data_IF_130264217986
#
_entry.id   IF_130264217986
#
_cell.length_a   1.000
_cell.length_b   1.000
_cell.length_c   1.000
_cell.angle_alpha   90.00
_cell.angle_beta   90.00
_cell.angle_gamma   90.00
#
_symmetry.space_group_name_H-M   'P 1'
#
loop_
_entity.id
_entity.type
_entity.pdbx_description
1 polymer ?
#
# COMPACT_ATOMS: atom_id res chain seq x y z
N UNK A 1 -34.35 60.09 53.38
CA UNK A 1 -33.92 60.74 52.35
C UNK A 1 -32.64 60.76 51.35
N UNK A 2 -32.28 60.05 50.17
CA UNK A 2 -31.17 59.26 49.54
C UNK A 2 -29.78 60.74 49.70
N UNK A 3 -28.85 60.28 49.69
CA UNK A 3 -27.85 61.01 49.02
C UNK A 3 -26.79 60.26 48.48
N UNK A 4 -26.48 60.38 47.44
CA UNK A 4 -25.49 59.41 46.75
C UNK A 4 -23.96 59.74 47.05
N UNK A 5 -23.29 58.50 46.87
CA UNK A 5 -21.88 58.14 47.24
C UNK A 5 -21.58 57.68 45.37
N UNK A 6 -20.70 58.61 44.75
CA UNK A 6 -20.61 58.09 43.18
C UNK A 6 -19.00 57.26 44.11
N UNK A 7 -19.12 55.91 43.40
CA UNK A 7 -18.08 54.89 43.64
C UNK A 7 -17.74 55.35 42.11
N UNK A 8 -16.18 55.28 42.04
CA UNK A 8 -15.85 54.86 40.35
C UNK A 8 -15.67 53.55 40.27
N UNK A 9 -16.44 53.41 39.12
CA UNK A 9 -16.16 51.82 38.73
C UNK A 9 -15.08 51.54 37.61
N UNK A 10 -14.23 51.43 38.75
CA UNK A 10 -12.79 50.31 38.13
C UNK A 10 -13.44 49.17 37.10
N UNK A 11 -13.15 49.37 36.09
CA UNK A 11 -13.26 48.50 34.87
C UNK A 11 -12.14 47.47 35.35
N UNK A 12 -12.95 46.46 35.39
CA UNK A 12 -11.64 45.19 35.22
C UNK A 12 -12.55 44.67 33.76
N UNK A 13 -11.75 44.57 32.87
CA UNK A 13 -11.58 44.02 31.67
C UNK A 13 -10.11 43.12 31.75
N UNK A 14 -10.15 42.41 32.71
CA UNK A 14 -9.25 41.14 32.03
C UNK A 14 -9.91 39.70 31.52
N UNK A 15 -10.28 40.20 30.51
CA UNK A 15 -10.45 39.39 28.89
C UNK A 15 -8.76 38.74 28.60
N UNK A 16 -9.39 37.29 28.81
CA UNK A 16 -7.55 36.45 28.06
C UNK A 16 -8.30 35.98 27.29
N UNK A 17 -7.88 36.56 26.00
CA UNK A 17 -7.70 36.07 24.97
C UNK A 17 -6.32 36.52 24.68
N UNK A 18 -5.41 35.23 25.26
CA UNK A 18 -4.35 35.23 24.79
C UNK A 18 -3.90 34.71 23.34
N UNK A 19 -3.81 35.70 22.61
CA UNK A 19 -3.36 35.69 21.94
C UNK A 19 -1.57 34.79 21.69
N UNK A 20 -1.57 33.91 20.70
CA UNK A 20 -0.47 32.70 20.50
C UNK A 20 0.67 34.12 20.98
N UNK A 21 1.29 33.72 22.10
CA UNK A 21 2.93 34.40 22.73
C UNK A 21 3.48 34.55 20.72
N UNK A 22 3.95 35.18 20.56
CA UNK A 22 4.76 35.94 19.88
C UNK A 22 6.20 35.17 19.36
N UNK A 23 6.48 34.92 18.29
CA UNK A 23 7.50 34.04 18.23
C UNK A 23 9.20 33.84 18.98
N UNK A 24 9.21 35.54 18.92
CA UNK A 24 10.45 36.50 19.72
C UNK A 24 10.35 36.56 21.25
N UNK A 25 9.17 35.67 22.17
CA UNK A 25 8.86 35.12 23.40
C UNK A 25 9.59 33.70 23.92
N UNK A 26 9.40 33.01 23.08
CA UNK A 26 9.77 31.93 23.10
C UNK A 26 11.70 31.20 23.32
N UNK A 27 12.11 31.04 24.02
CA UNK A 27 13.45 30.31 23.79
C UNK A 27 13.53 28.92 23.27
N UNK A 28 13.77 28.67 22.18
CA UNK A 28 14.35 27.34 21.13
C UNK A 28 16.00 27.00 21.53
N UNK A 29 16.31 27.22 22.29
CA UNK A 29 17.93 27.23 22.80
C UNK A 29 18.49 25.59 22.84
N UNK A 30 17.54 24.73 22.97
CA UNK A 30 17.92 23.32 22.86
C UNK A 30 17.00 22.34 22.05
N UNK A 31 17.22 21.37 22.26
CA UNK A 31 16.75 20.36 20.71
C UNK A 31 15.39 20.24 21.61
N UNK A 32 15.43 19.50 22.92
CA UNK A 32 13.92 19.45 23.49
C UNK A 32 13.16 20.52 23.50
N UNK A 33 13.10 22.46 23.69
CA UNK A 33 11.99 23.00 22.89
C UNK A 33 11.68 22.65 21.61
N UNK A 34 12.91 23.04 20.63
CA UNK A 34 12.74 22.37 19.46
C UNK A 34 11.61 21.51 18.53
N UNK A 35 12.18 20.67 19.16
CA UNK A 35 10.93 19.21 18.54
C UNK A 35 10.23 19.56 19.58
N UNK A 36 9.91 19.62 20.63
CA UNK A 36 8.38 19.99 21.09
C UNK A 36 7.33 21.17 20.11
N UNK A 37 8.01 22.24 19.89
CA UNK A 37 7.59 23.28 19.30
C UNK A 37 7.11 22.88 17.63
N UNK A 38 7.99 21.71 17.25
CA UNK A 38 7.94 21.02 16.05
C UNK A 38 6.53 20.22 15.66
N UNK A 39 6.81 19.21 16.82
CA UNK A 39 5.63 18.58 17.04
C UNK A 39 4.53 18.77 16.99
N UNK A 40 3.71 19.74 17.97
CA UNK A 40 3.20 20.50 17.93
C UNK A 40 2.77 21.39 16.59
N UNK A 41 3.60 22.41 15.99
CA UNK A 41 3.16 22.94 14.62
C UNK A 41 2.77 21.61 13.83
N UNK A 42 3.40 20.86 13.43
CA UNK A 42 3.20 19.47 12.65
C UNK A 42 1.23 19.09 13.16
N UNK A 43 0.93 19.17 14.21
CA UNK A 43 -0.39 18.21 14.10
C UNK A 43 -1.07 19.69 13.42
N UNK A 44 -0.95 21.02 14.18
CA UNK A 44 -1.61 22.24 13.02
C UNK A 44 -1.50 22.24 12.02
N UNK A 45 -0.53 21.58 10.95
CA UNK A 45 -0.97 21.89 9.23
C UNK A 45 -1.51 20.48 9.40
N UNK A 46 -2.35 19.77 9.76
CA UNK A 46 -3.27 18.62 9.28
C UNK A 46 -4.24 19.80 9.08
N UNK A 47 -4.64 20.44 9.41
CA UNK A 47 -5.92 21.66 9.34
C UNK A 47 -5.79 22.24 8.00
N UNK A 48 -4.46 22.28 7.69
CA UNK A 48 -4.39 22.71 5.72
C UNK A 48 -5.35 21.99 4.96
N UNK A 49 -5.23 20.64 5.45
CA UNK A 49 -5.74 20.15 4.39
C UNK A 49 -7.75 20.28 4.71
N UNK A 50 -8.23 20.92 5.18
CA UNK A 50 -9.43 21.25 5.56
C UNK A 50 -9.52 22.71 4.88
N UNK A 51 -11.33 22.50 3.94
CA UNK A 51 -11.76 23.83 3.19
C UNK A 51 -11.39 24.94 3.91
N UNK A 52 -11.13 25.71 3.13
CA UNK A 52 -11.24 27.14 3.94
C UNK A 52 -12.03 27.86 4.55
N UNK A 53 -13.45 27.80 3.73
CA UNK A 53 -14.47 28.36 4.25
C UNK A 53 -15.12 27.20 5.46
N UNK A 54 -14.78 26.56 6.20
CA UNK A 54 -14.92 25.49 7.34
C UNK A 54 -13.59 25.98 8.21
N UNK A 55 -12.22 25.97 7.89
CA UNK A 55 -11.45 26.14 8.63
C UNK A 55 -11.41 27.58 9.11
N UNK A 56 -12.15 28.54 8.63
CA UNK A 56 -12.20 30.09 9.24
C UNK A 56 -13.52 30.02 10.03
N UNK A 57 -13.75 29.05 10.20
CA UNK A 57 -15.28 29.02 11.36
C UNK A 57 -14.99 28.49 12.56
N UNK A 58 -13.64 27.85 12.31
CA UNK A 58 -13.24 27.36 13.57
C UNK A 58 -12.87 27.90 14.81
N UNK A 59 -13.23 27.74 15.86
CA UNK A 59 -12.19 28.75 17.18
C UNK A 59 -11.24 28.28 16.96
N UNK A 60 -9.93 29.02 17.02
CA UNK A 60 -8.36 28.70 17.16
C UNK A 60 -7.96 28.84 18.38
N UNK A 61 -8.72 29.17 19.68
CA UNK A 61 -8.50 29.43 20.95
C UNK A 61 -8.98 28.14 21.22
N UNK A 62 -9.92 27.53 20.79
CA UNK A 62 -10.51 26.15 21.21
C UNK A 62 -10.21 25.32 20.88
N UNK A 63 -9.62 25.45 18.96
CA UNK A 63 -8.92 24.18 18.85
C UNK A 63 -7.23 24.23 19.61
N UNK A 64 -6.46 24.90 19.98
CA UNK A 64 -5.45 25.61 20.86
C UNK A 64 -5.95 24.35 22.37
N UNK A 65 -7.12 24.89 22.88
CA UNK A 65 -7.31 24.39 24.12
C UNK A 65 -7.31 22.87 24.41
N UNK A 66 -8.39 22.53 23.33
CA UNK A 66 -8.77 21.14 23.00
C UNK A 66 -7.43 20.18 22.78
N UNK A 67 -6.73 20.59 22.01
CA UNK A 67 -4.85 20.08 21.84
C UNK A 67 -4.73 19.88 23.06
N UNK A 68 -4.25 21.38 23.93
CA UNK A 68 -3.37 20.83 24.60
C UNK A 68 -3.85 19.92 25.88
N UNK A 69 -5.22 20.29 26.21
CA UNK A 69 -5.92 19.67 27.16
C UNK A 69 -5.96 18.03 27.08
N UNK A 70 -5.82 17.73 25.80
CA UNK A 70 -5.83 16.12 25.67
C UNK A 70 -4.27 15.38 25.13
N UNK A 71 -3.83 16.52 24.79
CA UNK A 71 -2.49 15.91 25.20
C UNK A 71 -1.48 15.67 26.31
N UNK A 72 -1.91 16.61 27.17
CA UNK A 72 -1.47 16.45 28.77
C UNK A 72 -2.01 15.20 29.81
N UNK A 73 -3.53 15.06 29.39
CA UNK A 73 -4.06 14.38 30.26
C UNK A 73 -4.31 12.58 30.06
N UNK A 74 -3.42 12.34 30.66
CA UNK A 74 -3.62 10.55 29.93
C UNK A 74 -4.95 10.04 30.33
N UNK A 75 -5.19 10.36 31.49
CA UNK A 75 -6.95 9.20 31.47
C UNK A 75 -8.09 10.25 30.38
N UNK A 76 -7.48 11.05 29.51
CA UNK A 76 -8.68 11.71 29.19
C UNK A 76 -8.80 10.72 27.69
N UNK A 77 -10.09 10.31 26.80
CA UNK A 77 -10.17 9.93 25.58
C UNK A 77 -10.98 10.79 24.76
N UNK A 78 -11.14 10.38 23.42
CA UNK A 78 -11.79 11.22 22.81
C UNK A 78 -13.11 10.68 22.31
N UNK A 79 -13.36 9.70 22.61
CA UNK A 79 -15.03 9.03 22.01
C UNK A 79 -15.88 9.66 22.08
N UNK A 80 -16.32 10.97 22.83
CA UNK A 80 -17.58 11.86 22.35
C UNK A 80 -17.10 12.64 21.80
N UNK A 81 -15.83 12.88 21.72
CA UNK A 81 -15.15 14.25 20.46
C UNK A 81 -15.51 13.56 19.04
N UNK A 82 -15.55 12.03 18.87
CA UNK A 82 -15.53 11.41 17.38
C UNK A 82 -17.48 11.53 17.53
N UNK A 83 -18.55 11.64 18.08
CA UNK A 83 -19.66 11.66 17.71
C UNK A 83 -19.77 13.18 17.55
N UNK A 84 -19.50 14.53 18.33
CA UNK A 84 -19.31 15.72 18.17
C UNK A 84 -19.31 16.00 16.82
N UNK A 85 -17.74 15.74 16.24
CA UNK A 85 -17.30 15.64 14.92
C UNK A 85 -17.90 14.90 13.80
N UNK A 86 -18.64 13.82 14.03
CA UNK A 86 -19.10 13.08 12.86
C UNK A 86 -20.89 13.77 12.42
N UNK A 87 -21.27 14.47 14.08
CA UNK A 87 -22.25 15.06 13.52
C UNK A 87 -22.13 16.11 13.38
N UNK A 88 -21.17 17.40 13.46
CA UNK A 88 -21.13 18.64 12.91
C UNK A 88 -20.17 18.98 11.59
N UNK A 89 -19.68 17.79 11.43
CA UNK A 89 -18.50 18.03 9.58
C UNK A 89 -19.19 16.97 9.14
N UNK A 90 -19.75 15.89 9.34
CA UNK A 90 -20.70 15.46 7.85
C UNK A 90 -21.38 16.42 6.83
N UNK A 91 -21.53 17.81 6.97
CA UNK A 91 -21.97 18.87 6.00
C UNK A 91 -20.98 18.88 5.34
N UNK A 92 -20.25 18.54 4.01
CA UNK A 92 -19.01 19.39 3.32
C UNK A 92 -19.34 21.05 3.34
N UNK A 93 -20.90 21.88 3.42
CA UNK A 93 -21.04 22.77 3.06
C UNK A 93 -20.51 24.00 4.16
N UNK A 94 -20.24 23.43 5.39
CA UNK A 94 -19.79 23.93 6.34
C UNK A 94 -20.14 22.84 7.41
N UNK A 95 -20.16 24.19 9.17
CA UNK A 95 -19.95 23.27 10.25
C UNK A 95 -21.76 23.32 11.21
N UNK A 96 -22.18 21.93 11.13
CA UNK A 96 -23.51 21.96 11.61
C UNK A 96 -23.52 22.38 13.07
N UNK A 97 -23.61 23.25 13.77
CA UNK A 97 -24.26 23.76 15.04
C UNK A 97 -25.27 23.52 15.77
N UNK A 98 -26.77 22.60 14.86
CA UNK A 98 -27.67 22.71 15.84
C UNK A 98 -27.57 21.59 16.44
N UNK A 99 -26.57 21.11 17.32
CA UNK A 99 -26.15 20.17 18.66
C UNK A 99 -25.22 20.53 18.97
N UNK A 100 -24.20 21.19 18.40
CA UNK A 100 -23.13 21.16 19.22
C UNK A 100 -22.52 23.01 18.97
N UNK A 101 -21.97 23.18 20.02
CA UNK A 101 -21.88 25.35 19.63
C UNK A 101 -20.51 24.93 19.27
N UNK A 102 -20.24 25.72 18.27
CA UNK A 102 -19.01 25.66 17.59
C UNK A 102 -17.71 25.89 18.22
N UNK A 103 -17.85 26.54 19.58
CA UNK A 103 -16.61 26.37 20.32
C UNK A 103 -16.12 24.38 20.55
N UNK A 104 -17.53 24.51 20.82
CA UNK A 104 -17.44 22.49 21.57
C UNK A 104 -16.88 21.96 20.43
N UNK A 105 -16.98 22.01 19.21
CA UNK A 105 -16.56 21.33 17.67
C UNK A 105 -15.60 21.73 17.84
N UNK A 106 -15.02 22.78 17.65
CA UNK A 106 -13.35 23.54 17.83
C UNK A 106 -12.74 22.77 18.85
N UNK A 107 -13.02 22.75 19.64
CA UNK A 107 -12.57 21.94 21.15
C UNK A 107 -12.37 20.72 20.73
N UNK A 108 -13.31 19.61 20.14
CA UNK A 108 -13.15 18.36 19.87
C UNK A 108 -12.40 18.04 19.05
N UNK A 109 -12.25 19.20 17.75
CA UNK A 109 -11.29 18.91 17.14
C UNK A 109 -9.78 18.90 17.72
N UNK A 110 -9.51 20.17 18.19
CA UNK A 110 -8.21 20.27 18.68
C UNK A 110 -7.81 18.52 19.39
N UNK A 111 -9.11 18.50 20.33
CA UNK A 111 -8.47 17.22 21.45
C UNK A 111 -8.00 16.08 20.35
N UNK A 112 -8.78 15.70 19.07
CA UNK A 112 -8.24 14.89 18.57
C UNK A 112 -6.56 14.54 18.19
N UNK A 113 -6.28 15.64 17.76
CA UNK A 113 -4.75 15.68 17.62
C UNK A 113 -4.01 15.92 18.60
N UNK A 114 -4.56 16.32 19.81
CA UNK A 114 -3.92 16.35 21.38
C UNK A 114 -3.70 14.54 21.95
N UNK A 115 -4.82 14.17 21.34
CA UNK A 115 -5.06 12.73 22.13
C UNK A 115 -3.76 11.66 20.92
N UNK A 116 -4.00 12.30 19.76
CA UNK A 116 -2.76 11.36 18.62
C UNK A 116 -1.31 11.81 19.10
N UNK A 117 -1.27 12.83 19.09
CA UNK A 117 0.26 13.08 19.56
C UNK A 117 0.67 12.69 20.78
N UNK A 118 -0.27 12.65 22.03
CA UNK A 118 -0.24 11.90 23.20
C UNK A 118 0.41 10.75 23.12
N UNK A 119 -0.85 9.71 22.33
CA UNK A 119 -0.75 8.48 22.49
C UNK A 119 0.36 7.90 21.69
N UNK A 120 1.05 8.43 20.15
CA UNK A 120 2.22 8.26 19.66
C UNK A 120 3.82 8.65 20.75
N UNK A 121 3.58 9.66 21.87
CA UNK A 121 4.52 9.31 22.72
C UNK A 121 4.09 8.38 23.52
N UNK A 122 3.11 8.00 23.89
CA UNK A 122 2.83 6.98 25.60
C UNK A 122 3.31 5.86 24.86
N UNK A 123 2.88 5.48 23.64
CA UNK A 123 3.28 4.30 22.86
C UNK A 123 5.07 4.22 23.14
N UNK A 124 5.44 5.10 22.83
CA UNK A 124 7.55 4.47 22.57
C UNK A 124 7.97 5.42 24.19
N UNK A 125 7.26 5.59 25.42
CA UNK A 125 7.74 6.02 26.94
C UNK A 125 8.57 7.60 26.59
N UNK A 126 7.94 8.47 25.48
CA UNK A 126 8.99 9.40 25.08
C UNK A 126 7.93 10.65 25.81
N UNK A 127 6.59 10.82 26.30
CA UNK A 127 6.23 11.68 27.37
C UNK A 127 7.35 12.91 27.76
N UNK A 128 8.44 12.64 28.60
CA UNK A 128 9.10 13.33 28.95
C UNK A 128 10.00 14.08 27.99
N UNK A 129 10.11 13.71 27.02
CA UNK A 129 11.10 14.02 25.75
C UNK A 129 10.24 14.98 25.38
N UNK A 130 9.16 15.54 25.60
CA UNK A 130 8.37 16.91 25.19
C UNK A 130 7.75 18.17 26.37
N UNK A 131 8.07 18.65 26.16
CA UNK A 131 7.40 20.24 26.55
C UNK A 131 6.31 20.60 25.70
N UNK A 132 5.22 19.76 26.62
CA UNK A 132 3.96 20.11 26.13
C UNK A 132 3.62 21.57 26.14
N UNK A 133 4.29 22.83 26.77
CA UNK A 133 3.40 23.63 26.99
C UNK A 133 4.43 24.75 25.50
N UNK A 134 5.19 24.16 24.94
CA UNK A 134 5.83 24.29 23.64
C UNK A 134 5.18 23.80 22.79
N UNK A 135 4.72 22.49 22.81
CA UNK A 135 4.31 22.16 21.84
C UNK A 135 2.82 22.56 21.69
N UNK A 136 1.98 23.23 22.59
CA UNK A 136 0.70 23.92 22.24
C UNK A 136 0.98 25.08 21.74
N UNK A 137 2.12 26.11 21.68
CA UNK A 137 2.49 27.10 21.07
C UNK A 137 3.10 26.47 19.79
N UNK A 138 3.46 25.80 19.21
CA UNK A 138 3.43 25.23 17.79
C UNK A 138 2.57 25.10 17.65
N UNK A 139 1.58 24.59 17.91
CA UNK A 139 -0.11 23.86 17.58
C UNK A 139 -0.34 25.51 17.11
N UNK A 140 -1.15 26.38 18.19
CA UNK A 140 -1.18 27.44 18.09
C UNK A 140 -0.45 28.43 16.57
N UNK A 141 0.67 28.51 16.54
CA UNK A 141 1.64 29.41 15.27
C UNK A 141 0.96 28.94 14.55
N UNK A 142 1.00 27.28 14.17
CA UNK A 142 0.59 26.79 12.24
C UNK A 142 -1.05 27.12 12.40
N UNK A 143 -1.98 27.05 13.62
CA UNK A 143 -3.35 27.81 12.69
C UNK A 143 -3.36 29.10 12.28
N UNK A 144 -2.46 29.72 12.78
CA UNK A 144 -2.21 31.28 12.13
C UNK A 144 -1.26 31.60 11.28
N UNK A 145 -0.28 30.47 10.52
CA UNK A 145 0.39 30.38 9.22
C UNK A 145 1.38 31.71 9.82
N UNK A 146 1.32 31.90 10.85
CA UNK A 146 2.24 32.99 11.31
C UNK A 146 3.77 32.45 11.21
N UNK A 147 4.32 32.23 9.91
CA UNK A 147 5.50 31.58 9.64
C UNK A 147 6.55 30.95 10.59
N UNK A 148 6.00 29.75 10.62
CA UNK A 148 6.48 28.99 11.93
C UNK A 148 8.10 29.00 12.00
N UNK A 149 8.59 29.41 13.62
CA UNK A 149 9.70 29.55 13.59
C UNK A 149 11.08 28.68 13.23
N UNK A 150 10.80 27.46 13.04
CA UNK A 150 11.92 26.77 12.51
C UNK A 150 11.21 26.52 10.88
N UNK A 151 12.44 27.20 10.10
CA UNK A 151 11.64 26.17 8.59
C UNK A 151 11.18 24.72 8.36
N UNK A 152 10.09 24.91 7.27
CA UNK A 152 9.23 23.68 7.22
C UNK A 152 10.59 22.36 7.16
N UNK A 153 11.11 21.79 6.11
CA UNK A 153 12.39 21.31 6.16
C UNK A 153 13.01 21.02 7.16
N UNK A 154 13.40 21.58 8.19
CA UNK A 154 14.22 21.62 9.54
C UNK A 154 13.27 21.14 10.32
N UNK A 155 12.28 21.24 10.25
CA UNK A 155 11.28 20.67 11.24
C UNK A 155 10.96 18.92 10.65
N UNK A 156 10.63 18.93 9.30
CA UNK A 156 10.00 17.82 9.13
C UNK A 156 11.44 16.45 9.87
N UNK A 157 12.50 17.83 9.28
CA UNK A 157 13.97 16.56 9.37
C UNK A 157 14.01 16.15 11.14
N UNK A 158 13.81 16.85 12.18
CA UNK A 158 14.31 16.60 13.26
C UNK A 158 12.82 15.96 14.32
N UNK A 159 11.73 16.19 13.53
CA UNK A 159 10.41 14.95 13.81
C UNK A 159 10.99 13.38 12.86
N UNK A 160 11.08 13.37 11.96
CA UNK A 160 12.08 11.96 11.54
C UNK A 160 12.92 11.66 12.40
N UNK A 161 13.80 12.37 12.87
CA UNK A 161 15.10 11.66 13.85
C UNK A 161 14.67 11.56 14.82
N UNK A 162 13.54 12.30 15.50
CA UNK A 162 13.16 12.23 16.67
C UNK A 162 12.36 10.73 16.77
N UNK A 163 11.41 10.48 15.61
CA UNK A 163 10.75 9.40 15.81
C UNK A 163 11.62 8.17 15.45
N UNK A 164 12.64 8.03 14.30
CA UNK A 164 13.82 7.20 14.24
C UNK A 164 14.11 6.68 15.49
N UNK A 165 14.52 7.97 16.78
CA UNK A 165 15.50 7.07 17.78
C UNK A 165 14.31 6.57 18.39
N UNK A 166 12.87 7.64 18.72
CA UNK A 166 12.03 6.86 19.34
C UNK A 166 11.51 5.37 19.02
N UNK A 167 12.14 4.85 18.04
CA UNK A 167 11.18 3.69 17.46
C UNK A 167 12.36 2.68 18.00
N UNK A 168 14.00 3.78 17.69
CA UNK A 168 15.34 2.32 18.18
C UNK A 168 15.03 2.41 18.96
N UNK A 169 14.96 3.44 20.19
CA UNK A 169 15.01 2.99 21.78
C UNK A 169 14.15 2.12 22.43
N UNK A 170 12.94 2.16 21.74
CA UNK A 170 11.62 1.17 22.39
C UNK A 170 11.57 0.44 21.92
N UNK A 171 12.19 -0.31 20.60
CA UNK A 171 12.77 -1.93 20.41
C UNK A 171 13.67 -1.86 20.96
N UNK A 172 14.51 -1.62 20.73
CA UNK A 172 15.79 -2.17 22.00
C UNK A 172 15.32 -2.49 23.67
N UNK A 173 14.72 -1.55 23.79
CA UNK A 173 13.14 -2.17 25.43
C UNK A 173 12.70 -3.18 25.01
N UNK A 174 12.15 -3.36 24.15
CA UNK A 174 11.19 -4.13 23.85
C UNK A 174 11.91 -5.61 24.10
N UNK A 175 12.88 -5.66 23.28
CA UNK A 175 13.78 -6.75 22.95
C UNK A 175 14.86 -7.15 24.08
N UNK A 176 15.39 -6.54 25.06
CA UNK A 176 15.16 -6.78 26.24
C UNK A 176 14.74 -7.42 27.20
N UNK A 177 13.04 -6.68 27.21
CA UNK A 177 12.36 -7.34 27.81
C UNK A 177 12.07 -8.69 27.25
N UNK A 178 11.88 -8.89 26.37
CA UNK A 178 11.78 -9.68 25.67
C UNK A 178 12.70 -11.40 25.87
N UNK A 179 13.97 -10.91 25.35
CA UNK A 179 15.22 -11.80 26.44
C UNK A 179 15.21 -12.12 27.35
N UNK A 180 14.88 -11.36 28.34
CA UNK A 180 14.85 -11.47 29.52
C UNK A 180 13.68 -13.05 30.10
N UNK A 181 12.57 -13.11 29.21
CA UNK A 181 11.04 -13.73 29.20
C UNK A 181 11.67 -15.29 28.63
N UNK A 182 12.13 -14.72 27.68
CA UNK A 182 12.22 -16.18 26.80
C UNK A 182 13.91 -16.59 27.06
N UNK A 183 14.41 -16.79 27.44
CA UNK A 183 15.99 -16.83 27.65
C UNK A 183 16.35 -17.75 26.99
N UNK A 184 15.51 -19.19 26.72
CA UNK A 184 16.19 -20.32 26.25
C UNK A 184 15.85 -19.73 24.35
N UNK A 185 14.99 -19.12 24.26
CA UNK A 185 14.76 -19.02 22.74
C UNK A 185 15.51 -18.00 21.73
N UNK A 186 16.35 -17.27 22.56
CA UNK A 186 17.25 -16.26 21.95
C UNK A 186 18.02 -17.16 21.39
N UNK A 187 18.47 -16.15 20.09
CA UNK A 187 19.23 -17.37 19.31
C UNK A 187 20.39 -16.68 19.06
N UNK A 188 21.36 -16.59 18.50
CA UNK A 188 23.24 -16.53 18.26
C UNK A 188 23.05 -15.05 17.53
N UNK A 189 22.24 -14.88 16.80
CA UNK A 189 22.15 -13.58 15.62
C UNK A 189 21.03 -12.21 16.50
N UNK A 190 20.36 -12.54 18.21
CA UNK A 190 19.83 -11.64 18.52
C UNK A 190 18.42 -11.72 18.42
N UNK A 191 18.01 -12.30 17.47
CA UNK A 191 16.78 -12.75 17.44
C UNK A 191 15.61 -13.52 18.31
N UNK A 192 14.64 -13.94 18.71
CA UNK A 192 14.02 -14.87 19.51
C UNK A 192 13.08 -15.26 18.61
N UNK A 193 13.09 -16.92 19.23
CA UNK A 193 12.45 -17.78 18.10
C UNK A 193 12.02 -18.91 18.94
N UNK A 194 10.50 -18.29 18.93
CA UNK A 194 9.50 -19.31 20.04
C UNK A 194 8.91 -20.19 18.71
N UNK A 195 8.81 -21.49 19.17
CA UNK A 195 8.14 -22.71 18.75
C UNK A 195 6.39 -22.97 19.72
N UNK A 196 6.01 -21.99 18.98
CA UNK A 196 4.40 -22.04 19.69
C UNK A 196 3.58 -24.00 19.55
N UNK A 197 4.08 -24.62 18.19
CA UNK A 197 3.51 -25.53 17.96
C UNK A 197 4.39 -26.27 16.86
N UNK A 198 4.72 -27.42 17.63
CA UNK A 198 5.71 -28.49 16.52
C UNK A 198 5.41 -28.93 15.62
N UNK A 199 6.43 -28.87 14.39
CA UNK A 199 5.95 -29.13 12.86
C UNK A 199 5.72 -30.43 12.59
N UNK A 200 5.86 -31.38 11.84
CA UNK A 200 5.47 -32.93 11.25
C UNK A 200 6.94 -33.40 11.32
N UNK A 201 8.10 -33.06 11.55
CA UNK A 201 9.27 -33.19 11.30
C UNK A 201 9.87 -33.08 10.58
N UNK A 202 9.54 -32.50 9.14
CA UNK A 202 10.32 -31.96 8.01
C UNK A 202 10.46 -30.60 7.58
N UNK A 203 11.78 -30.47 8.14
CA UNK A 203 12.28 -29.12 7.69
C UNK A 203 12.03 -27.79 6.75
N UNK A 204 12.25 -27.10 6.23
CA UNK A 204 11.82 -25.34 5.32
C UNK A 204 12.99 -25.61 4.83
N UNK A 205 13.16 -26.36 3.18
CA UNK A 205 14.12 -25.73 2.60
C UNK A 205 14.02 -24.56 2.00
N UNK A 206 14.77 -23.39 2.08
CA UNK A 206 14.60 -22.45 1.86
C UNK A 206 14.60 -22.06 0.21
N UNK A 207 15.13 -22.66 -0.78
CA UNK A 207 14.83 -22.68 -1.80
C UNK A 207 13.92 -23.29 -2.78
N UNK A 208 12.73 -23.85 -1.48
CA UNK A 208 11.42 -24.29 -1.35
C UNK A 208 10.14 -23.17 -1.31
N UNK A 209 8.93 -23.55 -2.00
CA UNK A 209 7.89 -23.18 -1.68
C UNK A 209 6.86 -23.45 -0.68
N UNK A 210 6.26 -22.30 -0.01
CA UNK A 210 5.35 -22.63 1.24
C UNK A 210 4.27 -21.65 1.50
N UNK A 211 3.38 -22.78 1.51
CA UNK A 211 1.58 -22.22 2.43
C UNK A 211 1.89 -21.62 3.33
N UNK A 212 2.11 -20.42 3.81
CA UNK A 212 2.42 -19.83 5.02
C UNK A 212 0.64 -18.65 5.57
N UNK A 213 0.79 -18.89 6.47
CA UNK A 213 0.06 -17.96 7.16
C UNK A 213 0.68 -16.87 8.48
N UNK A 214 0.58 -15.43 8.19
CA UNK A 214 1.55 -15.18 8.92
C UNK A 214 0.85 -13.46 9.07
N UNK A 215 1.28 -13.30 10.45
CA UNK A 215 1.04 -11.78 10.56
C UNK A 215 2.37 -11.12 11.23
N UNK A 216 2.54 -9.92 10.55
CA UNK A 216 3.44 -9.05 11.29
C UNK A 216 3.20 -7.99 12.30
N UNK A 217 3.54 -8.16 12.94
CA UNK A 217 2.96 -6.52 14.26
C UNK A 217 4.43 -5.52 14.63
N UNK A 218 3.84 -4.18 14.68
CA UNK A 218 5.08 -3.67 15.55
C UNK A 218 5.50 -3.90 17.35
N UNK A 219 5.90 -3.38 17.94
CA UNK A 219 5.98 -3.41 19.26
C UNK A 219 4.99 -2.86 20.42
N UNK A 220 3.41 -2.33 19.30
CA UNK A 220 2.58 -2.19 20.21
C UNK A 220 1.08 -3.43 19.61
N UNK A 221 1.34 -4.29 19.11
CA UNK A 221 1.01 -4.75 18.86
C UNK A 221 -0.07 -5.12 17.45
N UNK A 222 -0.06 -3.65 16.80
CA UNK A 222 -0.71 -3.48 15.82
C UNK A 222 -0.16 -4.05 14.62
N UNK A 223 -0.96 -4.37 14.02
CA UNK A 223 -1.05 -5.37 12.64
C UNK A 223 -0.76 -4.19 11.56
N UNK A 224 0.33 -4.61 10.88
CA UNK A 224 1.37 -4.15 9.92
C UNK A 224 0.76 -4.75 8.52
N UNK A 225 0.98 -6.55 8.19
CA UNK A 225 0.90 -7.35 7.76
C UNK A 225 0.38 -8.67 7.83
N UNK A 226 -0.72 -9.08 7.25
CA UNK A 226 -1.77 -10.12 7.95
C UNK A 226 -2.15 -10.97 6.29
N UNK A 227 -1.64 -12.06 6.35
CA UNK A 227 -2.47 -12.47 5.40
C UNK A 227 -3.97 -13.14 5.99
N UNK A 228 -4.10 -13.20 7.14
CA UNK A 228 -5.24 -13.38 8.13
C UNK A 228 -6.38 -12.37 7.07
N UNK A 229 -7.00 -12.80 6.22
CA UNK A 229 -8.34 -12.41 5.97
C UNK A 229 -9.53 -11.92 6.39
N UNK A 230 -9.85 -13.26 7.46
CA UNK A 230 -10.95 -13.03 8.27
C UNK A 230 -10.68 -14.88 8.98
N UNK A 231 -11.01 -14.62 10.33
CA UNK A 231 -11.05 -15.48 11.62
C UNK A 231 -11.88 -16.57 10.90
N UNK A 232 -12.84 -16.39 9.92
CA UNK A 232 -13.79 -17.41 9.73
C UNK A 232 -13.56 -18.25 8.60
N UNK A 233 -12.44 -17.91 7.79
CA UNK A 233 -11.79 -18.73 7.30
C UNK A 233 -10.73 -19.57 7.48
N UNK A 234 -10.81 -20.91 6.90
CA UNK A 234 -9.49 -22.04 7.23
C UNK A 234 -8.18 -21.17 6.58
N UNK A 235 -7.36 -22.03 7.70
CA UNK A 235 -5.76 -21.32 7.20
C UNK A 235 -5.49 -21.73 6.30
N UNK A 236 -5.89 -22.95 5.48
CA UNK A 236 -5.65 -22.93 4.24
C UNK A 236 -6.40 -21.92 2.70
N UNK A 237 -7.08 -21.19 3.39
CA UNK A 237 -7.47 -20.20 2.50
C UNK A 237 -6.98 -18.86 2.68
N UNK A 238 -6.91 -18.57 3.93
CA UNK A 238 -5.61 -17.17 4.29
C UNK A 238 -4.53 -17.51 4.33
N UNK A 239 -4.13 -18.91 4.02
CA UNK A 239 -2.29 -18.83 3.67
C UNK A 239 -2.36 -18.15 2.02
N UNK A 240 -1.02 -17.62 2.13
CA UNK A 240 -0.21 -17.05 0.85
C UNK A 240 0.81 -18.00 0.36
N UNK A 241 1.47 -18.14 -0.92
CA UNK A 241 1.96 -19.05 -1.23
C UNK A 241 3.73 -18.03 -1.21
N UNK A 242 4.05 -18.46 -0.22
CA UNK A 242 5.66 -17.53 -0.68
C UNK A 242 7.12 -18.32 -0.64
N UNK A 243 7.86 -17.95 -1.18
CA UNK A 243 9.82 -17.90 -0.98
C UNK A 243 10.15 -17.34 0.41
N UNK A 244 11.31 -17.87 0.68
CA UNK A 244 12.42 -16.62 0.95
C UNK A 244 12.99 -15.88 0.89
N UNK A 245 12.35 -15.57 -0.10
CA UNK A 245 13.22 -14.16 -1.26
C UNK A 245 12.58 -13.34 -1.37
N UNK A 246 10.70 -13.58 -1.04
CA UNK A 246 10.10 -12.48 -1.52
C UNK A 246 9.67 -11.38 -0.30
N UNK A 247 10.18 -10.12 -0.70
CA UNK A 247 10.40 -9.12 0.01
C UNK A 247 9.83 -8.79 1.01
N UNK A 248 8.52 -9.46 1.25
CA UNK A 248 8.05 -9.50 2.58
C UNK A 248 8.79 -9.93 4.32
N UNK A 249 9.27 -10.56 4.45
CA UNK A 249 10.41 -11.34 4.42
C UNK A 249 11.47 -10.79 4.71
N UNK A 250 11.79 -10.11 6.44
CA UNK A 250 12.89 -9.36 6.96
C UNK A 250 14.09 -10.66 7.27
N UNK A 251 15.48 -10.21 7.36
CA UNK A 251 16.49 -11.23 7.36
C UNK A 251 15.86 -12.26 8.58
N UNK A 252 15.52 -11.84 9.79
CA UNK A 252 15.27 -12.24 10.93
C UNK A 252 14.42 -13.44 10.46
N UNK A 253 13.62 -13.19 9.80
CA UNK A 253 12.14 -14.69 9.21
C UNK A 253 13.24 -15.39 8.50
N UNK A 254 14.22 -15.14 7.70
CA UNK A 254 15.21 -15.92 7.11
C UNK A 254 16.09 -16.96 8.02
N UNK A 255 16.79 -16.27 8.73
CA UNK A 255 17.18 -17.01 9.66
C UNK A 255 16.37 -17.96 10.52
N UNK A 256 15.24 -17.56 10.88
CA UNK A 256 14.84 -18.72 12.29
C UNK A 256 13.94 -19.37 10.91
N UNK A 257 13.59 -19.35 9.88
CA UNK A 257 12.85 -20.02 8.63
C UNK A 257 14.33 -21.65 8.89
N UNK A 258 15.09 -21.41 9.02
CA UNK A 258 16.49 -22.33 8.63
C UNK A 258 16.28 -23.54 10.04
N UNK A 259 15.91 -23.24 11.36
CA UNK A 259 14.96 -24.33 12.12
C UNK A 259 13.48 -24.23 12.83
N UNK A 260 12.85 -24.10 11.40
CA UNK A 260 11.14 -24.21 11.51
C UNK A 260 11.02 -25.59 10.35
N UNK A 261 9.78 -25.75 10.85
CA UNK A 261 9.07 -27.20 10.48
C UNK A 261 7.82 -27.43 9.43
N UNK A 262 7.50 -27.86 8.76
CA UNK A 262 6.31 -27.78 7.91
C UNK A 262 5.43 -28.29 8.87
N UNK A 263 4.07 -27.70 9.34
CA UNK A 263 3.06 -27.67 10.59
C UNK A 263 2.87 -27.03 11.54
N UNK A 264 4.20 -26.68 11.99
CA UNK A 264 5.12 -25.71 12.83
C UNK A 264 4.03 -24.66 13.18
N UNK A 265 3.91 -23.58 13.90
CA UNK A 265 3.89 -22.22 14.51
C UNK A 265 5.18 -21.81 15.09
N UNK A 266 5.26 -20.55 15.03
CA UNK A 266 6.41 -19.72 15.35
C UNK A 266 6.25 -18.79 15.87
N UNK A 267 6.67 -17.70 16.49
CA UNK A 267 6.39 -16.68 16.91
C UNK A 267 7.98 -15.68 16.50
N UNK A 268 8.51 -15.01 16.18
CA UNK A 268 9.83 -14.46 15.99
C UNK A 268 9.75 -13.20 16.37
N UNK A 269 10.70 -12.31 17.28
CA UNK A 269 10.78 -11.05 17.87
C UNK A 269 12.46 -10.61 17.51
N UNK A 270 12.17 -9.53 16.77
CA UNK A 270 13.37 -8.76 15.85
C UNK A 270 13.01 -7.54 16.19
N UNK A 271 14.80 -6.96 16.57
CA UNK A 271 15.12 -5.92 16.41
C UNK A 271 15.67 -5.23 14.87
N UNK A 272 15.78 -4.14 14.43
CA UNK A 272 15.23 -3.27 13.50
C UNK A 272 16.40 -3.72 12.12
N UNK A 273 17.40 -4.51 12.74
CA UNK A 273 18.81 -4.74 11.90
C UNK A 273 18.49 -5.87 10.99
N UNK A 274 17.84 -6.34 11.66
CA UNK A 274 17.48 -7.98 11.47
C UNK A 274 16.00 -7.69 10.48
N UNK A 275 15.05 -6.80 10.58
CA UNK A 275 14.18 -6.40 10.57
C UNK A 275 14.51 -5.63 9.16
N UNK A 276 13.93 -4.53 8.95
CA UNK A 276 13.49 -3.51 7.69
C UNK A 276 15.24 -2.52 7.56
N UNK A 277 16.07 -2.46 8.58
CA UNK A 277 17.12 -1.42 8.72
C UNK A 277 16.56 0.00 9.08
N UNK A 278 17.22 0.87 8.85
CA UNK A 278 17.24 2.31 8.57
C UNK A 278 16.43 3.01 8.09
N UNK A 279 16.28 2.28 6.81
CA UNK A 279 14.92 2.58 5.30
C UNK A 279 13.72 2.17 6.22
N UNK A 280 13.13 1.32 6.73
CA UNK A 280 11.90 0.74 7.03
C UNK A 280 11.72 -0.15 5.64
N UNK A 281 10.71 -0.15 5.08
CA UNK A 281 9.60 -1.00 3.87
C UNK A 281 8.67 0.00 3.87
N UNK A 282 9.39 0.62 2.34
CA UNK A 282 7.98 1.14 1.92
C UNK A 282 7.84 0.54 0.08
N UNK A 283 6.40 0.00 -0.27
CA UNK A 283 6.05 -1.11 -1.29
C UNK A 283 6.46 -0.14 -2.29
N UNK A 284 7.03 -0.47 -3.25
CA UNK A 284 6.56 0.32 -4.44
C UNK A 284 5.85 0.37 -5.46
N UNK A 285 4.80 -0.02 -5.30
CA UNK A 285 3.15 -0.07 -6.01
C UNK A 285 2.49 -0.75 -5.44
N UNK A 286 2.42 -0.68 -3.44
CA UNK A 286 1.27 -0.99 -3.24
C UNK A 286 1.09 0.33 -1.91
N UNK A 287 -0.24 0.26 -1.61
CA UNK A 287 -0.81 1.43 -0.68
C UNK A 287 -0.96 0.45 0.59
N UNK A 288 -0.25 -0.56 0.81
CA UNK A 288 -1.01 -1.14 1.57
C UNK A 288 -0.23 -1.34 3.31
N UNK A 289 0.96 -1.31 3.09
CA UNK A 289 1.90 -1.37 4.39
C UNK A 289 3.42 -0.31 4.18
N UNK A 290 3.53 0.23 5.33
CA UNK A 290 4.56 0.79 5.67
C UNK A 290 4.84 0.01 6.95
N UNK A 291 6.35 -0.29 6.99
CA UNK A 291 7.09 -0.41 7.89
C UNK A 291 8.05 0.55 7.90
N UNK A 292 8.51 1.45 9.30
CA UNK A 292 8.97 2.65 9.70
C UNK A 292 10.40 2.32 9.89
N UNK A 293 11.21 3.28 8.92
CA UNK A 293 12.74 3.07 10.11
C UNK A 293 13.18 3.20 11.54
N UNK A 294 13.95 1.66 11.62
CA UNK A 294 14.37 1.49 13.13
C UNK A 294 13.37 0.58 13.94
N UNK A 295 12.24 -0.25 13.22
CA UNK A 295 11.15 -0.41 13.36
C UNK A 295 11.78 -1.98 13.98
N UNK A 296 11.62 -2.55 15.15
CA UNK A 296 11.67 -3.54 16.09
C UNK A 296 10.07 -4.26 15.85
N UNK A 297 10.09 -5.62 15.56
CA UNK A 297 9.05 -6.29 15.13
C UNK A 297 8.61 -7.58 15.47
N UNK A 298 7.49 -8.23 16.09
CA UNK A 298 7.08 -9.51 15.72
C UNK A 298 6.45 -10.67 14.69
N UNK A 299 6.62 -11.39 14.14
CA UNK A 299 6.22 -12.33 13.06
C UNK A 299 5.81 -13.51 13.94
N UNK A 300 4.71 -13.60 13.42
CA UNK A 300 4.03 -14.99 13.68
C UNK A 300 3.50 -15.41 12.63
N UNK A 301 4.11 -16.95 12.55
CA UNK A 301 4.38 -17.45 11.19
C UNK A 301 3.77 -18.66 11.01
N UNK A 302 3.14 -19.78 10.09
CA UNK A 302 2.28 -20.52 10.22
C UNK A 302 2.73 -21.19 9.25
N UNK A 303 3.41 -22.20 9.00
CA UNK A 303 3.78 -22.94 8.30
C UNK A 303 3.07 -23.96 7.99
N UNK A 304 2.25 -24.53 6.72
CA UNK A 304 1.05 -25.26 6.75
C UNK A 304 1.54 -26.63 5.75
N UNK A 305 2.50 -26.26 4.32
CA UNK A 305 2.40 -27.21 3.62
C UNK A 305 3.29 -26.74 2.43
N UNK A 306 4.45 -27.27 2.11
CA UNK A 306 5.34 -27.13 0.65
C UNK A 306 4.14 -26.90 -0.40
N UNK A 307 4.40 -26.17 -0.93
CA UNK A 307 3.60 -25.57 -2.29
C UNK A 307 4.52 -25.18 -3.46
N UNK A 308 3.78 -26.18 -4.33
CA UNK A 308 4.65 -25.18 -5.16
C UNK A 308 4.10 -23.89 -5.91
N UNK A 309 4.81 -22.81 -6.08
CA UNK A 309 3.96 -21.67 -6.94
C UNK A 309 3.08 -21.84 -7.67
N UNK A 310 1.91 -21.22 -8.25
CA UNK A 310 1.35 -21.24 -9.47
C UNK A 310 0.56 -22.90 -9.37
N UNK A 311 1.01 -23.50 -8.39
CA UNK A 311 0.57 -24.94 -8.28
C UNK A 311 -0.85 -25.05 -9.05
N UNK A 312 -1.72 -24.10 -8.30
CA UNK A 312 -3.60 -24.09 -8.59
C UNK A 312 -3.51 -23.88 -10.25
N UNK A 313 -2.81 -22.80 -10.31
CA UNK A 313 -2.62 -22.31 -12.08
C UNK A 313 -2.36 -23.10 -12.94
N UNK A 314 -0.96 -23.91 -12.55
CA UNK A 314 -0.69 -25.06 -13.77
C UNK A 314 -1.10 -26.26 -13.80
N UNK A 315 -2.22 -26.48 -12.33
CA UNK A 315 -2.90 -27.56 -12.38
C UNK A 315 -4.34 -27.43 -13.65
N UNK A 316 -4.81 -26.19 -13.27
CA UNK A 316 -6.33 -25.56 -13.60
C UNK A 316 -5.90 -25.09 -15.68
N UNK A 317 -4.66 -25.02 -15.36
CA UNK A 317 -4.32 -25.05 -16.92
C UNK A 317 -4.27 -25.79 -17.53
N UNK A 318 -3.42 -27.40 -16.82
CA UNK A 318 -3.52 -28.40 -17.60
C UNK A 318 -4.68 -28.99 -17.56
N UNK A 319 -5.70 -28.93 -16.87
CA UNK A 319 -7.04 -29.29 -16.72
C UNK A 319 -7.77 -28.92 -18.08
N UNK A 320 -7.74 -27.35 -18.00
CA UNK A 320 -8.10 -26.48 -19.42
C UNK A 320 -7.88 -27.31 -21.59
N UNK A 321 -6.33 -27.25 -20.57
CA UNK A 321 -5.54 -27.57 -22.01
C UNK A 321 -6.31 -29.41 -22.39
N UNK A 322 -6.00 -30.46 -21.42
CA UNK A 322 -6.80 -31.85 -21.21
C UNK A 322 -8.48 -31.84 -22.18
N UNK A 323 -9.37 -30.71 -21.42
CA UNK A 323 -10.52 -30.23 -21.23
C UNK A 323 -10.98 -30.05 -23.41
N UNK A 324 -9.85 -29.07 -23.45
CA UNK A 324 -9.64 -28.47 -24.79
C UNK A 324 -9.26 -29.83 -26.05
N UNK A 325 -8.71 -30.68 -25.26
CA UNK A 325 -8.07 -31.92 -26.27
C UNK A 325 -9.09 -32.84 -26.90
N UNK A 326 -9.95 -32.37 -25.62
CA UNK A 326 -11.37 -33.58 -25.81
C UNK A 326 -12.73 -33.15 -26.30
N UNK A 327 -12.31 -31.80 -26.55
CA UNK A 327 -13.77 -31.30 -27.76
C UNK A 327 -13.46 -31.83 -29.01
N UNK A 328 -14.93 -31.84 -29.96
CA UNK A 328 -14.94 -31.86 -31.28
C UNK A 328 -14.07 -30.66 -32.01
N UNK A 329 -14.13 -31.28 -33.20
CA UNK A 329 -13.49 -30.01 -34.26
C UNK A 329 -11.85 -29.94 -33.80
N UNK A 330 -11.12 -30.54 -32.89
CA UNK A 330 -10.20 -30.43 -32.55
C UNK A 330 -8.93 -30.64 -32.69
N UNK A 331 -7.76 -30.06 -33.08
CA UNK A 331 -6.55 -30.27 -33.86
C UNK A 331 -5.36 -29.65 -32.10
N UNK A 332 -4.31 -30.85 -32.13
CA UNK A 332 -3.23 -30.95 -31.02
C UNK A 332 -1.73 -30.56 -32.10
N UNK A 333 -1.59 -29.26 -31.77
CA UNK A 333 -0.32 -28.62 -32.18
C UNK A 333 0.88 -29.77 -31.78
N UNK A 334 1.45 -30.29 -32.64
CA UNK A 334 3.41 -30.57 -32.32
C UNK A 334 3.66 -29.98 -30.98
N UNK A 335 3.28 -28.07 -30.70
CA UNK A 335 4.07 -26.94 -29.96
C UNK A 335 3.38 -27.36 -28.63
N UNK A 336 2.46 -28.10 -28.87
CA UNK A 336 1.29 -28.24 -27.23
C UNK A 336 0.06 -27.00 -27.28
N UNK A 337 -0.19 -26.49 -28.67
CA UNK A 337 -1.51 -25.39 -28.13
C UNK A 337 -2.54 -26.67 -28.63
N UNK A 338 -3.90 -26.21 -28.54
CA UNK A 338 -4.86 -27.10 -28.86
C UNK A 338 -6.12 -25.78 -29.80
N UNK A 339 -6.40 -26.42 -31.38
CA UNK A 339 -7.06 -25.49 -31.73
C UNK A 339 -8.26 -26.32 -32.13
N UNK A 340 -9.23 -25.36 -31.66
CA UNK A 340 -11.11 -26.28 -31.96
C UNK A 340 -11.76 -24.86 -33.03
N UNK A 341 -12.08 -25.68 -34.17
CA UNK A 341 -12.95 -25.21 -34.50
C UNK A 341 -14.53 -24.73 -34.69
N UNK A 342 -14.63 -23.45 -34.08
CA UNK A 342 -16.19 -23.70 -33.74
C UNK A 342 -17.18 -23.30 -35.46
N UNK A 343 -16.45 -22.47 -36.24
CA UNK A 343 -17.36 -22.00 -37.25
C UNK A 343 -15.71 -22.07 -38.28
N UNK A 344 -16.33 -22.47 -39.39
CA UNK A 344 -14.93 -22.80 -40.54
C UNK A 344 -15.07 -21.65 -41.31
N UNK A 345 -13.59 -20.68 -41.53
CA UNK A 345 -14.28 -19.73 -42.30
C UNK A 345 -14.23 -19.64 -44.02
N UNK A 346 -14.91 -18.80 -44.66
CA UNK A 346 -14.97 -19.08 -46.05
C UNK A 346 -13.80 -17.99 -47.15
N UNK A 347 -13.19 -17.12 -46.28
CA UNK A 347 -12.54 -16.42 -47.27
C UNK A 347 -11.06 -17.24 -47.46
N UNK A 348 -9.83 -16.10 -47.17
CA UNK A 348 -8.34 -16.74 -47.23
C UNK A 348 -7.67 -17.47 -46.38
N UNK A 349 -7.57 -18.25 -45.91
CA UNK A 349 -6.21 -18.84 -45.32
C UNK A 349 -5.42 -16.98 -44.86
N UNK A 350 -4.84 -17.25 -43.52
CA UNK A 350 -4.16 -16.10 -43.10
C UNK A 350 -2.57 -16.34 -43.26
N UNK A 351 -1.75 -15.36 -43.96
CA UNK A 351 -0.50 -16.07 -43.38
C UNK A 351 0.80 -15.63 -42.48
N UNK A 352 1.48 -16.66 -42.34
CA UNK A 352 2.63 -16.39 -41.77
C UNK A 352 3.35 -14.83 -41.73
N UNK A 353 2.74 -14.00 -40.47
CA UNK A 353 3.67 -12.57 -40.35
C UNK A 353 2.03 -11.88 -41.08
N UNK A 354 1.19 -11.96 -41.40
CA UNK A 354 0.14 -10.76 -42.05
C UNK A 354 -0.13 -10.51 -40.92
N UNK A 355 -0.77 -9.43 -41.20
CA UNK A 355 -1.84 -8.78 -40.07
C UNK A 355 -3.20 -8.90 -40.45
N UNK A 356 -4.10 -8.91 -38.91
CA UNK A 356 -5.37 -9.58 -39.18
C UNK A 356 -6.19 -8.52 -37.95
N UNK A 357 -7.70 -8.55 -38.41
CA UNK A 357 -8.35 -7.77 -38.07
C UNK A 357 -9.19 -8.94 -37.08
N UNK A 358 -9.34 -8.82 -35.67
CA UNK A 358 -9.79 -10.18 -35.20
C UNK A 358 -10.51 -9.26 -34.06
N UNK A 359 -12.34 -10.12 -34.00
CA UNK A 359 -12.63 -10.21 -32.70
C UNK A 359 -11.73 -11.53 -31.67
N UNK A 360 -11.74 -10.86 -30.43
CA UNK A 360 -11.38 -12.08 -29.50
C UNK A 360 -12.37 -11.69 -28.22
N UNK A 361 -12.16 -13.08 -27.51
CA UNK A 361 -12.67 -13.26 -25.68
C UNK A 361 -11.55 -14.25 -25.50
N UNK A 362 -11.18 -13.29 -24.29
CA UNK A 362 -9.58 -13.66 -23.70
C UNK A 362 -10.05 -14.30 -22.01
N UNK A 363 -9.98 -15.43 -21.72
CA UNK A 363 -9.98 -16.20 -20.43
C UNK A 363 -8.59 -17.22 -19.95
N UNK A 364 -8.68 -16.68 -18.38
CA UNK A 364 -7.67 -17.48 -17.79
C UNK A 364 -7.83 -19.04 -18.14
N UNK A 365 -6.76 -19.56 -16.80
CA UNK A 365 -7.31 -21.30 -16.99
C UNK A 365 -8.04 -21.62 -15.76
N UNK A 366 -9.47 -20.71 -15.37
CA UNK A 366 -10.39 -20.91 -14.30
C UNK A 366 -11.56 -20.62 -15.08
N UNK A 367 -11.19 -20.21 -16.78
CA UNK A 367 -12.52 -19.92 -16.88
C UNK A 367 -13.02 -18.47 -17.41
N UNK A 368 -12.66 -17.70 -16.55
CA UNK A 368 -12.87 -15.91 -16.13
C UNK A 368 -12.14 -15.10 -17.21
N UNK A 369 -13.27 -14.41 -17.89
CA UNK A 369 -12.99 -13.21 -19.12
C UNK A 369 -12.11 -12.44 -18.69
N UNK A 370 -10.92 -12.74 -19.03
CA UNK A 370 -9.91 -11.12 -18.57
C UNK A 370 -9.97 -9.99 -20.25
N UNK A 371 -10.46 -10.54 -20.92
CA UNK A 371 -10.51 -9.40 -22.18
C UNK A 371 -11.70 -9.47 -22.53
N UNK A 372 -11.94 -8.82 -23.23
CA UNK A 372 -13.21 -8.75 -24.53
C UNK A 372 -13.32 -7.69 -25.54
N UNK A 373 -12.84 -8.06 -26.64
CA UNK A 373 -12.72 -6.84 -27.65
C UNK A 373 -14.13 -6.17 -28.39
N UNK A 374 -15.10 -7.11 -28.04
CA UNK A 374 -16.63 -6.84 -28.53
C UNK A 374 -17.28 -5.73 -27.13
N UNK A 375 -17.01 -6.07 -26.63
CA UNK A 375 -17.42 -4.89 -25.63
C UNK A 375 -16.19 -3.36 -25.88
N UNK A 376 -15.41 -3.62 -26.29
CA UNK A 376 -14.38 -2.78 -26.30
C UNK A 376 -14.97 -1.63 -27.33
N UNK A 377 -14.74 -2.52 -28.49
CA UNK A 377 -15.10 -1.99 -29.97
C UNK A 377 -17.05 -1.66 -29.47
N UNK A 378 -17.67 -2.17 -29.00
CA UNK A 378 -19.20 -1.30 -28.68
C UNK A 378 -19.00 0.08 -28.33
N UNK A 379 -18.40 0.03 -26.91
CA UNK A 379 -18.18 1.07 -25.85
C UNK A 379 -17.86 2.35 -26.76
N UNK A 380 -16.75 1.97 -27.37
CA UNK A 380 -15.96 3.09 -27.78
C UNK A 380 -16.77 3.20 -29.43
N UNK A 381 -17.58 3.13 -30.00
CA UNK A 381 -17.85 2.90 -31.30
C UNK A 381 -16.50 2.70 -32.83
N UNK A 382 -15.42 1.81 -31.88
CA UNK A 382 -14.46 1.81 -32.80
C UNK A 382 -14.69 0.22 -33.66
N UNK A 383 -13.92 -0.06 -34.46
CA UNK A 383 -14.14 -1.24 -35.73
C UNK A 383 -13.14 -2.08 -34.19
N UNK A 384 -12.81 -3.46 -34.65
CA UNK A 384 -12.12 -4.64 -34.22
C UNK A 384 -10.92 -4.18 -34.39
N UNK A 385 -9.95 -4.49 -33.33
CA UNK A 385 -8.59 -4.56 -33.46
C UNK A 385 -7.91 -4.95 -33.97
N UNK A 386 -6.78 -4.57 -34.70
CA UNK A 386 -5.83 -4.92 -35.37
C UNK A 386 -4.56 -5.26 -35.15
N UNK A 387 -3.89 -6.31 -35.03
CA UNK A 387 -2.69 -7.02 -34.34
C UNK A 387 -1.52 -7.59 -36.06
N UNK A 388 -0.74 -7.10 -35.56
CA UNK A 388 0.64 -7.83 -36.53
C UNK A 388 0.69 -8.82 -35.95
N UNK A 389 0.84 -10.25 -36.63
CA UNK A 389 1.46 -11.80 -36.24
C UNK A 389 2.33 -11.41 -35.56
N UNK A 390 3.14 -10.71 -36.43
CA UNK A 390 4.80 -10.39 -35.88
C UNK A 390 4.87 -9.62 -34.28
N UNK A 391 3.71 -9.16 -33.72
CA UNK A 391 3.90 -8.25 -32.37
C UNK A 391 2.74 -8.65 -31.33
N UNK A 392 2.53 -10.40 -31.69
CA UNK A 392 1.32 -10.94 -30.72
C UNK A 392 2.32 -11.98 -29.91
N UNK A 393 1.54 -12.44 -29.10
CA UNK A 393 2.18 -14.27 -28.10
C UNK A 393 2.40 -14.91 -28.66
N UNK A 394 3.46 -16.01 -28.98
CA UNK A 394 4.24 -16.86 -30.03
C UNK A 394 2.93 -17.81 -30.38
N UNK A 395 1.72 -18.15 -29.28
CA UNK A 395 0.93 -19.28 -30.00
C UNK A 395 0.28 -18.72 -30.88
N UNK A 396 -0.38 -16.97 -31.00
CA UNK A 396 -0.67 -16.59 -32.18
C UNK A 396 -0.28 -16.65 -33.70
N UNK A 397 1.18 -16.44 -33.46
CA UNK A 397 2.22 -16.50 -34.47
C UNK A 397 1.75 -17.97 -35.20
N UNK A 398 1.41 -19.04 -34.25
CA UNK A 398 1.66 -20.44 -34.86
C UNK A 398 0.38 -21.00 -35.43
N UNK A 399 -0.51 -20.13 -34.40
CA UNK A 399 -2.18 -20.70 -34.81
C UNK A 399 -2.94 -20.42 -35.87
N UNK A 400 -2.75 -18.82 -35.44
CA UNK A 400 -3.65 -18.01 -36.54
C UNK A 400 -3.56 -18.27 -37.84
N UNK A 401 -2.37 -18.71 -38.76
CA UNK A 401 -1.97 -19.20 -39.67
C UNK A 401 -2.49 -20.10 -40.34
N UNK A 402 -3.21 -20.95 -39.67
CA UNK A 402 -3.93 -22.33 -39.51
C UNK A 402 -5.98 -21.89 -39.98
N UNK A 403 -6.12 -20.80 -40.04
CA UNK A 403 -7.24 -19.98 -39.50
C UNK A 403 -7.82 -19.59 -40.64
N UNK A 404 -8.85 -19.34 -41.16
CA UNK A 404 -9.38 -18.39 -42.56
C UNK A 404 -10.15 -17.34 -42.01
N UNK A 405 -10.29 -16.46 -42.66
CA UNK A 405 -11.35 -14.90 -43.08
C UNK A 405 -12.58 -15.75 -42.99
N UNK A 406 -13.08 -14.61 -42.18
CA UNK A 406 -15.16 -15.17 -41.56
C UNK A 406 -14.77 -16.56 -40.74
N UNK A 407 -14.12 -16.79 -40.55
CA UNK A 407 -14.06 -17.90 -39.03
C UNK A 407 -13.76 -17.65 -37.63
N UNK A 408 -14.50 -18.85 -37.22
CA UNK A 408 -14.39 -18.46 -35.61
C UNK A 408 -13.87 -19.92 -34.86
N UNK A 409 -12.59 -19.41 -33.97
CA UNK A 409 -12.11 -20.21 -33.67
C UNK A 409 -11.61 -20.48 -32.14
N UNK A 410 -11.81 -21.22 -31.41
CA UNK A 410 -10.88 -21.52 -30.01
C UNK A 410 -9.54 -21.94 -30.10
N UNK A 411 -8.84 -21.14 -29.32
CA UNK A 411 -7.27 -21.59 -29.42
C UNK A 411 -6.95 -21.69 -27.87
N UNK A 412 -6.68 -22.83 -27.03
CA UNK A 412 -5.86 -23.10 -25.67
C UNK A 412 -4.43 -22.90 -25.76
N UNK A 413 -4.16 -22.38 -25.37
CA UNK A 413 -2.47 -22.28 -25.26
C UNK A 413 -2.14 -22.19 -23.93
N UNK A 414 -0.84 -23.41 -23.67
CA UNK A 414 -0.04 -22.99 -22.67
C UNK A 414 1.02 -21.98 -22.24
N UNK A 415 0.86 -21.50 -21.11
CA UNK A 415 1.64 -20.58 -20.72
C UNK A 415 2.87 -20.47 -21.28
N UNK A 416 3.68 -21.60 -22.13
CA UNK A 416 5.06 -20.53 -22.58
C UNK A 416 5.10 -20.54 -23.44
N UNK A 417 3.92 -20.90 -24.94
CA UNK A 417 3.32 -20.55 -26.10
C UNK A 417 2.60 -18.57 -25.76
N UNK A 418 2.23 -18.34 -24.43
CA UNK A 418 1.39 -17.23 -24.00
C UNK A 418 2.48 -15.90 -23.37
N UNK A 419 2.24 -15.91 -21.87
CA UNK A 419 3.07 -14.70 -21.36
C UNK A 419 4.45 -15.33 -20.09
N UNK A 420 4.45 -17.23 -20.78
CA UNK A 420 5.23 -17.57 -19.85
C UNK A 420 5.84 -17.47 -18.10
N UNK A 421 6.70 -18.09 -17.70
CA UNK A 421 6.83 -18.22 -16.21
C UNK A 421 6.99 -17.10 -15.45
N UNK A 422 6.70 -16.13 -16.33
CA UNK A 422 6.83 -14.36 -15.32
C UNK A 422 5.21 -13.95 -15.79
N UNK A 423 4.58 -13.99 -16.92
CA UNK A 423 3.04 -13.33 -16.50
C UNK A 423 3.35 -12.00 -17.32
N UNK A 424 2.16 -11.21 -16.87
CA UNK A 424 2.39 -9.76 -17.17
C UNK A 424 1.09 -8.98 -16.26
N UNK A 425 0.91 -7.69 -15.60
CA UNK A 425 0.41 -7.02 -14.91
C UNK A 425 -0.87 -7.43 -14.56
N UNK A 426 -1.70 -8.10 -15.55
CA UNK A 426 -3.07 -8.65 -15.95
C UNK A 426 -3.16 -10.18 -15.85
N UNK A 427 -2.05 -10.93 -17.02
CA UNK A 427 -2.43 -12.32 -16.82
C UNK A 427 -0.82 -12.98 -15.64
N UNK A 428 -0.97 -14.15 -14.93
CA UNK A 428 -0.58 -14.58 -13.59
C UNK A 428 0.55 -15.53 -14.05
N UNK A 429 1.85 -15.40 -13.72
CA UNK A 429 2.98 -16.45 -14.41
C UNK A 429 2.37 -17.71 -14.66
N UNK A 430 2.50 -18.40 -15.19
CA UNK A 430 2.35 -20.05 -15.46
C UNK A 430 0.66 -20.10 -16.13
N UNK A 431 0.17 -19.05 -16.62
CA UNK A 431 -1.21 -18.72 -16.71
C UNK A 431 -1.35 -19.58 -18.71
N UNK A 432 -2.20 -20.84 -18.73
CA UNK A 432 -2.77 -20.87 -19.82
C UNK A 432 -3.88 -20.14 -20.46
N UNK A 433 -3.99 -20.11 -20.93
CA UNK A 433 -4.95 -19.02 -21.83
C UNK A 433 -5.68 -20.00 -22.87
N UNK A 434 -7.01 -19.32 -23.23
CA UNK A 434 -7.92 -19.80 -23.81
C UNK A 434 -8.65 -18.30 -24.45
N UNK A 435 -8.55 -18.36 -26.00
CA UNK A 435 -9.17 -17.37 -26.49
C UNK A 435 -9.86 -17.43 -27.56
N UNK A 436 -10.88 -16.97 -27.86
CA UNK A 436 -11.93 -17.59 -28.96
C UNK A 436 -11.78 -16.08 -29.90
N UNK A 437 -11.91 -16.97 -30.76
CA UNK A 437 -11.18 -15.82 -32.31
C UNK A 437 -11.76 -15.76 -33.53
N UNK A 438 -12.67 -14.62 -33.85
CA UNK A 438 -13.46 -14.62 -35.06
C UNK A 438 -12.22 -13.51 -35.74
N UNK A 439 -12.22 -14.38 -36.79
CA UNK A 439 -10.85 -13.75 -37.94
C UNK A 439 -11.90 -12.53 -39.00
N UNK A 440 -11.97 -11.84 -38.83
CA UNK A 440 -12.81 -10.84 -39.86
C UNK A 440 -12.36 -10.67 -41.03
N UNK A 441 -10.76 -9.83 -41.10
CA UNK A 441 -10.18 -9.92 -42.21
C UNK A 441 -8.28 -10.42 -41.46
N UNK A 442 -8.06 -10.23 -42.90
CA UNK A 442 -6.16 -10.81 -42.90
C UNK A 442 -5.47 -10.02 -44.26
N UNK A 443 -4.53 -9.52 -44.38
CA UNK A 443 -3.73 -8.93 -45.76
C UNK A 443 -2.12 -8.84 -44.97
N UNK A 444 -1.91 -8.27 -45.68
CA UNK A 444 0.31 -7.94 -45.88
C UNK A 444 0.16 -7.63 -44.69
N UNK A 445 1.42 -7.69 -43.85
CA UNK A 445 2.04 -6.59 -43.23
C UNK A 445 1.69 -5.16 -43.28
N UNK A 446 1.46 -4.69 -42.11
CA UNK A 446 1.39 -2.78 -42.73
C UNK A 446 0.03 -2.83 -43.24
N UNK A 447 -1.13 -3.00 -43.96
CA UNK A 447 -2.20 -3.33 -44.39
C UNK A 447 -3.40 -2.90 -43.63
N UNK A 448 -3.37 -3.59 -42.41
CA UNK A 448 -4.32 -3.05 -41.46
C UNK A 448 -3.79 -2.94 -40.39
N UNK A 449 -2.65 -3.05 -39.68
CA UNK A 449 -2.18 -2.06 -38.60
C UNK A 449 -1.01 -1.16 -39.26
N UNK A 450 -1.34 0.36 -39.41
CA UNK A 450 -0.47 0.88 -39.91
C UNK A 450 0.77 1.17 -38.77
N UNK A 451 2.31 1.00 -39.21
CA UNK A 451 3.05 1.34 -38.83
C UNK A 451 3.20 2.61 -38.08
N UNK A 452 3.36 2.23 -36.90
CA UNK A 452 3.63 3.59 -35.45
C UNK A 452 4.75 4.44 -36.62
N UNK A 453 4.30 5.65 -36.76
CA UNK A 453 4.74 6.91 -38.06
C UNK A 453 5.96 7.01 -36.49
N UNK A 454 6.79 7.37 -36.57
CA UNK A 454 7.99 7.55 -35.65
C UNK A 454 7.41 8.97 -34.93
N UNK A 455 6.86 9.15 -33.65
CA UNK A 455 6.24 10.29 -33.11
C UNK A 455 7.33 11.20 -32.82
N UNK A 456 8.80 11.43 -33.41
CA UNK A 456 9.65 12.34 -33.42
C UNK A 456 10.64 12.17 -34.86
N UNK A 457 10.75 13.91 -35.19
CA UNK A 457 11.36 13.71 -36.27
C UNK A 457 12.73 13.44 -36.17
N UNK A 458 13.63 13.28 -36.78
CA UNK A 458 15.41 13.36 -36.56
C UNK A 458 15.72 14.01 -35.90
N UNK A 459 14.99 15.18 -36.29
CA UNK A 459 15.35 16.78 -35.50
C UNK A 459 15.39 16.90 -34.22
N UNK A 460 13.73 15.90 -33.77
CA UNK A 460 13.49 15.94 -32.42
C UNK A 460 14.23 14.94 -31.26
N UNK A 461 14.40 13.71 -31.92
CA UNK A 461 15.52 13.11 -31.62
C UNK A 461 16.79 13.47 -30.96
N UNK A 462 17.10 14.33 -32.41
CA UNK A 462 18.67 14.93 -32.13
C UNK A 462 18.53 16.23 -30.70
N UNK A 463 17.53 16.68 -31.16
CA UNK A 463 16.98 17.71 -29.21
C UNK A 463 17.20 16.75 -28.29
N UNK A 464 16.43 15.67 -28.45
CA UNK A 464 16.05 15.19 -27.04
C UNK A 464 17.55 14.18 -26.79
N UNK A 465 18.79 13.89 -27.96
CA UNK A 465 19.98 12.83 -27.23
C UNK A 465 20.87 13.92 -26.52
N UNK A 466 20.43 15.49 -26.87
CA UNK A 466 21.48 16.82 -26.67
C UNK A 466 20.69 16.81 -25.34
N UNK A 467 19.26 16.98 -25.03
CA UNK A 467 19.16 17.34 -23.64
C UNK A 467 20.00 15.96 -22.42
N UNK A 468 19.69 14.75 -23.24
CA UNK A 468 20.16 13.74 -22.04
C UNK A 468 21.98 14.36 -21.85
N UNK A 469 22.41 14.38 -22.53
CA UNK A 469 24.06 14.87 -22.40
C UNK A 469 24.11 15.68 -21.06
N UNK A 470 23.54 16.75 -21.33
CA UNK A 470 23.43 17.78 -20.66
C UNK A 470 23.03 17.76 -19.60
N UNK A 471 22.37 16.76 -19.18
CA UNK A 471 21.83 16.62 -17.90
C UNK A 471 23.08 15.56 -17.02
N UNK A 472 23.16 14.03 -17.78
CA UNK A 472 24.81 13.74 -17.28
C UNK A 472 25.77 14.60 -17.03
N UNK A 473 25.86 15.85 -17.39
CA UNK A 473 27.40 16.22 -17.50
C UNK A 473 26.72 17.29 -15.93
N UNK A 474 25.72 17.15 -15.41
CA UNK A 474 25.41 18.03 -14.28
C UNK A 474 25.21 17.29 -13.03
#
# INVERSE_FOLDING_TARGET
MKKLLFIPLAALFVGCGSNPKNASEINLDDFKQKISYSLGADMGTNFSNIPENIFSELDKSELEEGFYTFLKDVEMSTDDCREVLSTALGNPSGIDTTDYSRARVSHCYGAIFGEMLRKSLESKNAMDEVNFDIARIGFANSLVQTDTIIPLEERHQMIMDFNNDLNNIAGEDYMVELSKKHESDVQDEGYILIENKAGNGEAIDLSGEYNIVYTMTNISGDTIISTLQSQKLSDQENAQIVNVDDIVFPEAWKLAAKNMEVGGEYTIHTSYDLAYGEDGLQAPNSQSYVIQPYSALTIYSKVLSQGERFSSVKESGAQMLEEAKNQPNTVVDPSGFVLTTLEEGKGNQVNPGDDVQAHYILSNSKGQVIENSYMSSSQNNQPAPSFSLNGVVKGWQLAIPKMKEGGRYRLTLPYDLAYGAQGNQTIQPYETLSFEIEVLKAGDPGTLVKPRQQQFSEEQLKQLQEEFKKQQQK
#
